data_IF_970371251011
#
_entry.id   IF_970371251011
#
_cell.length_a   1.000
_cell.length_b   1.000
_cell.length_c   1.000
_cell.angle_alpha   90.00
_cell.angle_beta   90.00
_cell.angle_gamma   90.00
#
_symmetry.space_group_name_H-M   'P 1'
#
loop_
_entity.id
_entity.type
_entity.pdbx_description
1 polymer ?
#
# COMPACT_ATOMS: atom_id res chain seq x y z
N UNK A 1 -16.94 0.84 -16.47
CA UNK A 1 -15.87 -0.34 -15.89
C UNK A 1 -16.90 -1.53 -15.45
N UNK A 2 -15.93 -2.53 -15.74
CA UNK A 2 -16.45 -3.95 -14.82
C UNK A 2 -16.63 -4.01 -13.44
N UNK A 3 -17.32 -4.44 -12.84
CA UNK A 3 -16.57 -4.75 -11.11
C UNK A 3 -15.31 -5.49 -10.78
N UNK A 4 -14.62 -5.05 -9.82
CA UNK A 4 -13.44 -5.09 -9.34
C UNK A 4 -13.17 -5.45 -8.26
N UNK A 5 -14.69 -6.44 -7.77
CA UNK A 5 -14.63 -7.22 -6.55
C UNK A 5 -13.75 -8.16 -6.23
N UNK A 6 -13.68 -8.79 -7.16
CA UNK A 6 -12.55 -9.96 -7.47
C UNK A 6 -10.88 -9.65 -6.89
N UNK A 7 -10.73 -8.50 -7.00
CA UNK A 7 -9.26 -7.16 -6.31
C UNK A 7 -9.39 -7.55 -4.85
N UNK A 8 -10.72 -7.47 -4.40
CA UNK A 8 -10.77 -7.77 -2.59
C UNK A 8 -10.86 -9.20 -1.88
N UNK A 9 -10.73 -9.23 -0.89
CA UNK A 9 -11.31 -10.73 -0.15
C UNK A 9 -12.94 -10.14 -0.10
N UNK A 10 -13.50 -10.00 -0.11
CA UNK A 10 -14.57 -9.97 0.31
C UNK A 10 -16.03 -10.91 0.24
N UNK A 11 -16.50 -11.50 0.82
CA UNK A 11 -17.27 -12.79 0.76
C UNK A 11 -18.61 -12.32 -0.23
N UNK A 12 -19.22 -13.50 -0.71
CA UNK A 12 -20.26 -12.97 -2.01
C UNK A 12 -21.64 -13.09 -1.19
N UNK A 13 -21.59 -13.77 -0.01
CA UNK A 13 -22.80 -12.84 0.84
C UNK A 13 -22.79 -12.05 1.69
N UNK A 14 -21.39 -10.65 1.46
CA UNK A 14 -21.42 -9.64 2.18
C UNK A 14 -21.05 -8.33 1.35
N UNK A 15 -22.08 -7.51 1.86
CA UNK A 15 -22.39 -6.36 1.77
C UNK A 15 -21.56 -5.02 2.80
N UNK A 16 -20.28 -5.10 2.39
CA UNK A 16 -19.60 -3.76 2.67
C UNK A 16 -19.32 -2.66 2.47
N UNK A 17 -20.25 -1.81 3.64
CA UNK A 17 -20.43 -0.65 3.45
C UNK A 17 -19.69 0.77 4.26
N UNK A 18 -18.92 0.25 5.15
CA UNK A 18 -17.82 0.94 6.16
C UNK A 18 -16.56 1.66 5.55
N UNK A 19 -16.73 1.81 4.68
CA UNK A 19 -15.24 2.02 3.79
C UNK A 19 -14.11 3.30 4.42
N UNK A 20 -15.42 4.49 4.78
CA UNK A 20 -14.70 5.29 5.39
C UNK A 20 -14.05 5.16 6.62
N UNK A 21 -14.39 4.01 7.72
CA UNK A 21 -13.99 4.25 9.06
C UNK A 21 -12.97 3.30 8.50
N UNK A 22 -12.55 1.96 7.90
CA UNK A 22 -11.90 1.26 7.31
C UNK A 22 -12.00 0.57 6.42
N UNK A 23 -11.40 0.46 4.87
CA UNK A 23 -11.26 -0.19 3.98
C UNK A 23 -10.88 -1.51 3.61
N UNK A 24 -11.49 -2.27 2.93
CA UNK A 24 -10.98 -3.39 2.57
C UNK A 24 -9.67 -3.40 2.00
N UNK A 25 -8.20 -3.58 1.94
CA UNK A 25 -7.65 -4.19 1.55
C UNK A 25 -7.34 -4.85 0.06
N UNK A 26 -6.82 -4.53 -0.89
CA UNK A 26 -6.56 -5.00 -2.51
C UNK A 26 -5.55 -6.35 -1.86
N UNK A 27 -6.02 -7.81 -2.80
CA UNK A 27 -5.31 -9.02 -2.40
C UNK A 27 -3.78 -8.55 -2.74
N UNK A 28 -3.30 -7.49 -3.61
CA UNK A 28 -1.82 -6.79 -4.09
C UNK A 28 -1.43 -6.09 -2.96
N UNK A 29 -1.51 -5.23 -2.44
CA UNK A 29 -1.79 -4.36 -1.23
C UNK A 29 -1.35 -5.26 0.38
N UNK A 30 -2.26 -6.76 0.49
CA UNK A 30 -1.93 -7.58 1.38
C UNK A 30 -0.62 -8.24 0.83
N UNK A 31 -0.24 -8.74 -0.40
CA UNK A 31 0.94 -9.45 -0.66
C UNK A 31 1.82 -8.16 -0.31
N UNK A 32 2.08 -6.76 -0.41
CA UNK A 32 2.94 -6.31 -0.85
C UNK A 32 3.97 -5.63 1.31
N UNK A 33 2.33 -5.92 1.55
CA UNK A 33 2.54 -6.18 3.19
C UNK A 33 3.18 -7.25 4.07
N UNK A 34 3.22 -8.43 3.45
CA UNK A 34 3.48 -9.91 3.85
C UNK A 34 5.29 -9.54 3.39
N UNK A 35 5.37 -8.83 2.15
CA UNK A 35 6.94 -8.97 1.68
C UNK A 35 7.33 -7.72 2.51
N UNK A 36 6.97 -6.87 2.94
CA UNK A 36 7.42 -5.43 4.07
C UNK A 36 7.80 -5.93 5.14
N UNK A 37 7.33 -7.33 5.56
CA UNK A 37 7.45 -8.05 7.16
C UNK A 37 8.35 -8.73 7.07
N UNK A 38 8.42 -9.50 6.30
CA UNK A 38 9.53 -10.65 5.71
C UNK A 38 10.93 -9.95 5.06
N UNK A 39 10.65 -8.76 4.82
CA UNK A 39 12.21 -7.95 4.71
C UNK A 39 12.34 -7.54 6.18
N UNK A 40 11.58 -6.94 7.09
CA UNK A 40 11.92 -6.25 8.37
C UNK A 40 12.50 -7.53 9.10
N UNK A 41 11.90 -8.90 9.03
CA UNK A 41 12.45 -10.03 9.91
C UNK A 41 13.61 -10.29 9.67
N UNK A 42 14.51 -9.79 8.52
CA UNK A 42 16.42 -9.88 8.44
C UNK A 42 16.52 -8.51 8.32
N UNK A 43 16.92 -8.07 9.46
CA UNK A 43 17.55 -6.23 9.20
C UNK A 43 18.65 -6.73 9.02
N UNK A 44 19.91 -7.38 9.03
CA UNK A 44 20.70 -7.78 8.26
C UNK A 44 21.12 -7.64 6.81
N UNK A 45 20.07 -7.83 6.09
CA UNK A 45 19.73 -7.80 4.61
C UNK A 45 19.84 -6.28 3.94
N UNK A 46 18.79 -5.28 5.14
CA UNK A 46 18.55 -4.17 4.50
C UNK A 46 19.95 -2.81 4.68
N UNK A 47 20.26 -2.91 3.77
CA UNK A 47 21.20 -1.30 3.53
C UNK A 47 21.16 0.07 3.53
N UNK A 48 21.53 0.52 4.60
CA UNK A 48 21.54 2.18 4.46
C UNK A 48 21.10 2.90 3.63
N UNK A 49 21.31 2.63 2.10
CA UNK A 49 20.73 3.37 0.99
C UNK A 49 18.90 2.58 0.76
N UNK A 50 18.49 1.74 1.80
CA UNK A 50 17.44 1.18 1.33
C UNK A 50 16.33 2.14 2.59
N UNK A 51 16.73 2.62 3.43
CA UNK A 51 16.08 3.16 4.26
C UNK A 51 15.47 4.30 3.90
N UNK A 52 15.93 4.59 2.79
CA UNK A 52 15.26 6.08 2.35
C UNK A 52 14.21 5.55 1.42
N UNK A 53 14.61 4.43 0.46
CA UNK A 53 14.13 4.18 -1.13
C UNK A 53 13.18 3.98 -0.71
N UNK A 54 12.60 3.22 -0.14
CA UNK A 54 10.90 2.98 -0.21
C UNK A 54 9.86 4.24 0.20
N UNK A 55 10.18 5.09 0.86
CA UNK A 55 9.74 6.61 1.57
C UNK A 55 9.58 7.77 0.15
N UNK A 56 11.23 7.90 -0.80
CA UNK A 56 11.19 8.43 -1.60
C UNK A 56 9.92 7.86 -2.72
N UNK A 57 9.91 6.85 -2.68
CA UNK A 57 9.06 6.08 -3.82
C UNK A 57 7.59 5.91 -3.56
N UNK A 58 7.48 6.22 -2.20
CA UNK A 58 5.58 6.28 -1.70
C UNK A 58 5.39 7.95 -1.67
N UNK A 59 6.26 8.60 -1.99
CA UNK A 59 6.34 10.34 -2.16
C UNK A 59 6.24 10.62 -3.39
N UNK A 60 6.66 9.75 -4.39
CA UNK A 60 6.68 9.87 -5.79
C UNK A 60 5.52 9.38 -5.99
N UNK A 61 5.09 8.47 -6.14
CA UNK A 61 3.88 7.72 -6.25
C UNK A 61 2.34 8.64 -6.14
N UNK A 62 2.32 9.18 -4.60
CA UNK A 62 1.15 9.48 -3.88
C UNK A 62 1.56 11.07 -4.45
N UNK A 63 2.37 12.21 -4.95
CA UNK A 63 2.40 13.28 -5.55
C UNK A 63 2.05 13.41 -6.74
N UNK A 64 2.02 12.02 -7.55
CA UNK A 64 1.57 11.99 -8.85
C UNK A 64 0.51 11.93 -8.71
N UNK A 65 -0.81 11.26 -8.10
CA UNK A 65 -2.36 10.98 -7.62
C UNK A 65 -2.76 12.66 -6.98
N UNK A 66 -1.77 12.85 -6.26
CA UNK A 66 -2.50 14.99 -6.15
C UNK A 66 -1.99 15.59 -6.73
N UNK A 67 -1.26 15.73 -7.42
CA UNK A 67 -0.22 16.77 -8.71
C UNK A 67 0.18 17.41 -8.23
N UNK A 68 0.60 17.04 -7.14
CA UNK A 68 1.91 17.96 -5.76
C UNK A 68 3.14 17.25 -6.38
N UNK A 69 4.24 17.79 -5.31
CA UNK A 69 5.67 17.54 -5.81
C UNK A 69 5.88 16.04 -4.63
N UNK A 70 6.75 15.43 -4.50
CA UNK A 70 7.30 14.79 -3.24
C UNK A 70 7.72 15.15 -2.39
N UNK A 71 8.10 16.56 -2.16
CA UNK A 71 7.90 17.42 -1.00
C UNK A 71 6.75 18.10 -0.35
N UNK A 72 5.38 17.85 -1.03
CA UNK A 72 4.34 18.04 -0.53
C UNK A 72 3.66 17.40 0.55
N UNK A 73 4.62 15.58 0.40
CA UNK A 73 4.01 14.34 1.07
C UNK A 73 4.66 13.93 2.35
N UNK A 74 4.44 13.70 3.51
CA UNK A 74 4.75 13.64 4.38
C UNK A 74 4.19 12.02 4.89
N UNK A 75 4.95 11.30 5.35
CA UNK A 75 4.45 9.79 5.69
C UNK A 75 4.72 9.36 7.23
#
# INVERSE_FOLDING_TARGET
>A
MPSQRDLFEIPDDICYLNCAYISPLLKSTVKAGIQGLERKSRPWEIRPTDFFSTAREVRRLASGLFGATPDDIAI
#
